data_IF_212721300520
#
_entry.id   IF_212721300520
#
_cell.length_a   1.000
_cell.length_b   1.000
_cell.length_c   1.000
_cell.angle_alpha   90.00
_cell.angle_beta   90.00
_cell.angle_gamma   90.00
#
_symmetry.space_group_name_H-M   'P 1'
#
loop_
_entity.id
_entity.type
_entity.pdbx_description
1 polymer ?
#
# COMPACT_ATOMS: atom_id res chain seq x y z
N UNK A 1 15.53 25.41 -37.97
CA UNK A 1 15.16 24.35 -37.77
C UNK A 1 15.75 25.05 -36.42
N UNK A 2 14.99 25.10 -35.02
CA UNK A 2 15.48 25.66 -33.48
C UNK A 2 14.01 24.17 -33.10
N UNK A 3 14.70 22.70 -32.45
CA UNK A 3 13.70 21.81 -31.69
C UNK A 3 14.11 22.28 -30.68
N UNK A 4 13.18 23.10 -29.83
CA UNK A 4 13.05 22.87 -28.13
C UNK A 4 13.00 21.78 -27.59
N UNK A 5 13.61 21.08 -27.04
CA UNK A 5 14.10 20.26 -26.58
C UNK A 5 12.96 19.76 -24.84
N UNK A 6 11.51 20.08 -25.22
CA UNK A 6 11.03 19.55 -23.66
C UNK A 6 11.54 18.70 -23.27
N UNK A 7 12.17 19.20 -21.43
CA UNK A 7 12.82 18.34 -20.83
C UNK A 7 11.79 17.95 -20.55
N UNK A 8 11.15 15.83 -20.27
CA UNK A 8 10.37 15.61 -20.29
C UNK A 8 10.39 15.04 -18.63
N UNK A 9 9.19 15.98 -17.93
CA UNK A 9 9.36 15.91 -16.59
C UNK A 9 8.94 14.50 -16.45
N UNK A 10 10.01 14.00 -15.11
CA UNK A 10 9.98 12.11 -14.93
C UNK A 10 8.64 12.26 -15.10
N UNK A 11 8.16 10.63 -15.60
CA UNK A 11 6.82 10.57 -16.00
C UNK A 11 6.30 8.73 -15.01
N UNK A 12 5.30 9.02 -14.40
CA UNK A 12 4.96 7.64 -13.73
C UNK A 12 5.32 6.45 -13.99
N UNK A 13 5.45 5.36 -13.87
CA UNK A 13 5.64 3.99 -14.55
C UNK A 13 4.37 3.64 -15.36
N UNK A 14 4.69 3.29 -16.94
CA UNK A 14 3.76 3.24 -17.68
C UNK A 14 2.52 1.62 -17.37
N UNK A 15 3.16 1.26 -16.36
CA UNK A 15 2.39 -0.02 -15.71
C UNK A 15 2.08 0.09 -14.16
N UNK A 16 1.84 -0.36 -13.17
CA UNK A 16 1.62 -0.47 -11.85
C UNK A 16 2.29 -1.27 -11.66
N UNK A 17 3.18 -1.52 -10.80
CA UNK A 17 4.32 -2.84 -10.03
C UNK A 17 3.97 -2.26 -8.61
N UNK A 18 3.34 -3.43 -7.68
CA UNK A 18 3.08 -3.66 -6.40
C UNK A 18 4.21 -3.81 -5.21
N UNK A 19 6.09 -3.77 -6.03
CA UNK A 19 6.74 -3.15 -5.16
C UNK A 19 7.84 -1.76 -5.00
N UNK A 20 6.81 -1.25 -6.55
CA UNK A 20 7.74 0.27 -6.67
C UNK A 20 7.54 1.21 -5.27
N UNK A 21 6.43 1.32 -4.83
CA UNK A 21 6.34 2.30 -3.32
C UNK A 21 6.95 1.35 -2.21
N UNK A 22 6.69 0.24 -2.18
CA UNK A 22 6.90 -0.43 -0.96
C UNK A 22 7.58 -1.82 -1.27
N UNK A 23 8.61 -1.57 -1.29
CA UNK A 23 9.68 -3.13 -1.84
C UNK A 23 9.98 -3.87 -0.64
N UNK A 24 9.52 -4.61 -0.04
CA UNK A 24 10.03 -5.33 1.02
C UNK A 24 11.73 -6.64 0.82
N UNK A 25 12.05 -6.56 -0.63
CA UNK A 25 13.45 -6.97 -1.01
C UNK A 25 14.61 -6.04 0.10
N UNK A 26 13.90 -4.62 -0.01
CA UNK A 26 15.00 -2.99 0.79
C UNK A 26 14.63 -3.46 2.42
N UNK A 27 15.46 -4.34 2.46
CA UNK A 27 16.11 -4.24 3.95
C UNK A 27 17.01 -3.02 3.73
N UNK A 28 17.13 -1.83 4.24
CA UNK A 28 17.59 -0.93 5.04
C UNK A 28 19.49 -1.74 4.96
N UNK A 29 20.08 -0.99 4.22
CA UNK A 29 21.69 -1.33 3.90
C UNK A 29 21.98 -1.68 5.31
N UNK A 30 22.05 -3.26 5.59
CA UNK A 30 23.03 -3.31 6.68
C UNK A 30 24.83 -3.28 6.21
N UNK A 31 25.31 -2.37 6.16
CA UNK A 31 26.42 -2.11 6.09
C UNK A 31 27.16 -3.21 6.58
N UNK A 32 27.58 -4.33 5.77
CA UNK A 32 28.68 -5.19 6.07
C UNK A 32 30.48 -4.43 5.91
N UNK A 33 30.65 -3.99 7.40
CA UNK A 33 31.82 -3.87 7.08
C UNK A 33 32.90 -5.11 6.96
N UNK A 34 33.74 -5.94 5.99
CA UNK A 34 34.41 -6.78 6.24
C UNK A 34 35.95 -6.17 6.72
N UNK A 35 36.80 -6.00 7.91
CA UNK A 35 37.62 -5.80 8.05
C UNK A 35 38.77 -6.80 8.19
N UNK A 36 39.71 -6.57 6.88
CA UNK A 36 40.63 -7.84 6.76
C UNK A 36 42.23 -7.39 7.84
N UNK A 37 41.58 -8.04 8.97
CA UNK A 37 42.91 -8.06 9.62
C UNK A 37 43.41 -9.78 9.01
N UNK A 38 44.76 -9.83 8.82
CA UNK A 38 46.00 -10.90 8.43
C UNK A 38 45.82 -12.00 9.54
N UNK A 39 44.63 -12.56 8.76
CA UNK A 39 44.61 -13.49 9.84
C UNK A 39 43.08 -14.06 10.11
N UNK A 40 42.00 -12.81 10.35
CA UNK A 40 40.78 -13.23 11.00
C UNK A 40 39.78 -12.58 10.16
N UNK A 41 38.70 -13.62 9.58
CA UNK A 41 37.47 -12.30 8.72
C UNK A 41 36.60 -12.19 9.57
N UNK A 42 36.23 -11.35 10.03
CA UNK A 42 35.37 -11.48 11.28
C UNK A 42 34.09 -9.95 10.30
N UNK A 43 32.85 -10.68 10.45
CA UNK A 43 31.61 -9.70 9.83
C UNK A 43 31.53 -8.96 10.99
N UNK A 44 31.43 -8.07 11.03
CA UNK A 44 30.48 -6.82 11.88
C UNK A 44 29.64 -6.36 11.50
N UNK A 45 28.58 -6.76 11.79
CA UNK A 45 26.83 -6.37 11.27
C UNK A 45 26.65 -5.30 12.17
N UNK A 46 26.91 -4.17 11.51
CA UNK A 46 25.78 -2.80 12.12
C UNK A 46 24.82 -2.79 12.92
N UNK A 47 23.84 -2.99 13.51
CA UNK A 47 22.96 -3.22 14.21
C UNK A 47 22.56 -1.10 14.93
N UNK A 48 22.14 -1.32 13.37
CA UNK A 48 21.59 0.08 12.87
C UNK A 48 20.22 0.52 13.79
N UNK A 49 20.17 1.59 14.72
CA UNK A 49 18.74 1.76 15.62
C UNK A 49 17.31 1.53 14.10
N UNK A 50 16.06 1.17 14.92
CA UNK A 50 14.82 1.10 14.27
C UNK A 50 14.24 2.39 13.72
N UNK A 51 14.96 3.38 14.54
CA UNK A 51 14.42 5.48 14.18
C UNK A 51 16.09 5.39 12.77
N UNK A 52 16.94 5.02 12.95
CA UNK A 52 18.06 5.46 11.87
C UNK A 52 17.33 4.39 10.28
N UNK A 53 17.09 3.36 10.55
CA UNK A 53 16.87 2.21 9.68
C UNK A 53 15.88 2.92 8.69
N UNK A 54 14.30 3.56 9.19
CA UNK A 54 13.10 4.45 9.10
C UNK A 54 13.29 5.37 8.13
N UNK A 55 14.55 6.24 8.91
CA UNK A 55 14.75 7.31 8.31
C UNK A 55 15.37 7.13 6.83
N UNK A 56 16.63 5.97 6.99
CA UNK A 56 16.84 5.75 5.43
C UNK A 56 16.33 5.09 4.90
N UNK A 57 15.31 4.81 4.84
CA UNK A 57 14.19 3.99 4.22
C UNK A 57 13.07 5.01 3.43
N UNK A 58 12.95 6.39 4.33
CA UNK A 58 12.07 7.22 4.13
C UNK A 58 13.07 8.35 3.53
N UNK A 59 14.56 8.11 3.31
CA UNK A 59 15.35 9.27 2.55
C UNK A 59 15.86 8.38 1.30
N UNK A 60 15.42 7.16 0.96
CA UNK A 60 15.47 6.36 -0.42
C UNK A 60 14.14 6.72 -1.50
N UNK A 61 13.05 6.56 -0.61
CA UNK A 61 11.91 6.38 -0.80
C UNK A 61 11.83 7.87 -1.66
N UNK A 62 12.11 9.19 -0.88
CA UNK A 62 12.16 10.16 -1.01
C UNK A 62 13.62 10.57 -2.48
N UNK A 63 14.65 9.73 -2.91
CA UNK A 63 15.14 10.09 -3.61
C UNK A 63 14.64 8.98 -5.16
N UNK A 64 14.26 7.90 -4.96
CA UNK A 64 13.37 7.56 -5.78
C UNK A 64 12.01 8.15 -6.54
N UNK A 65 10.91 8.79 -5.49
CA UNK A 65 9.92 8.96 -5.75
C UNK A 65 9.91 10.24 -5.47
N UNK A 66 10.74 11.13 -4.80
CA UNK A 66 9.92 12.70 -4.10
C UNK A 66 10.14 13.77 -5.74
N UNK A 67 10.20 13.53 -7.31
CA UNK A 67 9.84 14.40 -8.08
C UNK A 67 8.29 14.17 -8.66
N UNK A 68 7.94 13.30 -7.74
CA UNK A 68 6.32 12.86 -8.37
C UNK A 68 5.66 12.70 -7.23
N UNK A 69 5.69 11.85 -5.84
CA UNK A 69 4.99 11.77 -4.82
C UNK A 69 4.80 13.51 -4.03
N UNK A 70 3.70 13.83 -3.52
CA UNK A 70 3.49 14.79 -2.69
C UNK A 70 4.71 14.59 -1.29
N UNK A 71 5.84 15.85 -0.87
CA UNK A 71 6.73 15.45 -0.10
C UNK A 71 5.69 15.08 1.25
N UNK A 72 4.54 15.38 1.67
CA UNK A 72 4.19 15.25 2.67
C UNK A 72 3.77 13.88 2.90
N UNK A 73 3.63 12.81 1.76
CA UNK A 73 3.44 11.35 1.89
C UNK A 73 4.64 10.38 1.72
N UNK A 74 5.11 9.99 2.85
CA UNK A 74 6.07 9.35 2.82
C UNK A 74 6.16 7.89 3.43
N UNK A 75 7.20 6.79 2.82
CA UNK A 75 6.85 5.20 2.58
C UNK A 75 6.16 5.22 4.07
N UNK A 76 6.69 5.45 5.36
CA UNK A 76 6.14 5.13 6.90
C UNK A 76 4.67 5.64 6.84
N UNK A 77 4.25 6.73 6.22
CA UNK A 77 3.33 6.91 6.39
C UNK A 77 1.91 6.77 5.54
N UNK A 78 2.67 5.82 4.47
CA UNK A 78 1.87 4.73 3.52
C UNK A 78 1.63 3.08 4.43
N UNK A 79 2.27 2.80 4.74
CA UNK A 79 2.53 1.78 5.86
C UNK A 79 1.76 1.77 7.19
N UNK A 80 1.46 3.23 7.54
CA UNK A 80 0.53 3.14 8.56
C UNK A 80 -1.05 3.24 7.72
N UNK A 81 -1.58 4.16 6.82
CA UNK A 81 -2.66 3.67 6.43
C UNK A 81 -2.65 2.99 6.14
N UNK A 82 -2.19 1.64 5.23
CA UNK A 82 -2.48 0.14 5.39
C UNK A 82 -2.87 -0.55 6.25
N UNK A 83 -1.82 -0.30 7.70
CA UNK A 83 -2.47 -1.00 8.57
C UNK A 83 -3.38 -0.54 9.53
N UNK A 84 -4.08 1.02 9.25
CA UNK A 84 -5.32 0.88 9.56
C UNK A 84 -6.66 0.28 8.66
N UNK A 85 -6.03 0.12 7.17
CA UNK A 85 -7.12 -0.40 6.59
C UNK A 85 -7.58 -1.90 6.42
N UNK A 86 -6.54 -2.57 7.11
CA UNK A 86 -6.83 -3.88 8.38
C UNK A 86 -7.67 -3.57 9.25
N UNK A 87 -7.34 -3.22 9.94
CA UNK A 87 -7.58 -2.83 11.49
C UNK A 87 -9.13 -2.57 10.85
N UNK A 88 -9.77 -1.51 10.06
CA UNK A 88 -10.84 -1.42 10.10
C UNK A 88 -11.41 -2.73 8.95
N UNK A 89 -11.11 -3.34 8.24
CA UNK A 89 -11.97 -4.57 7.62
C UNK A 89 -11.84 -5.69 9.13
N UNK A 90 -10.70 -5.99 9.76
CA UNK A 90 -11.08 -6.73 10.78
C UNK A 90 -12.28 -6.64 11.66
N UNK A 91 -12.12 -5.30 12.26
CA UNK A 91 -13.52 -4.86 13.76
C UNK A 91 -15.12 -4.91 12.72
N UNK A 92 -14.72 -4.55 11.44
CA UNK A 92 -15.66 -4.83 10.20
C UNK A 92 -15.98 -6.14 9.81
N UNK A 93 -15.77 -6.85 10.08
CA UNK A 93 -15.27 -8.50 9.83
C UNK A 93 -15.65 -8.75 8.38
N UNK A 94 -14.70 -8.00 7.64
CA UNK A 94 -14.48 -7.65 6.47
C UNK A 94 -13.60 -8.77 5.59
N UNK A 95 -13.23 -9.20 4.40
CA UNK A 95 -12.33 -9.97 4.15
C UNK A 95 -10.70 -9.73 3.73
N UNK A 96 -9.73 -10.11 4.26
CA UNK A 96 -8.45 -9.61 3.76
C UNK A 96 -7.90 -9.35 2.06
N UNK A 97 -8.93 -9.81 1.36
CA UNK A 97 -8.66 -9.55 0.09
C UNK A 97 -9.42 -8.31 -0.36
N UNK A 98 -10.64 -8.10 0.54
CA UNK A 98 -10.60 -6.38 -0.01
C UNK A 98 -9.78 -5.47 0.74
N UNK A 99 -8.74 -6.08 1.70
CA UNK A 99 -7.93 -4.74 2.27
C UNK A 99 -6.66 -5.06 0.87
N UNK A 100 -6.50 -5.77 0.65
CA UNK A 100 -4.90 -6.11 -0.67
C UNK A 100 -5.88 -5.33 -1.65
N UNK A 101 -7.09 -5.33 -2.42
CA UNK A 101 -7.44 -4.18 -3.35
C UNK A 101 -7.33 -3.43 -2.88
N UNK A 102 -7.90 -2.84 -2.10
CA UNK A 102 -7.52 -0.97 -1.31
C UNK A 102 -6.54 -0.42 -1.39
N UNK A 103 -5.33 -1.75 -1.03
CA UNK A 103 -3.85 -1.56 -0.95
C UNK A 103 -3.20 -1.24 -2.58
N UNK A 104 -4.31 -2.19 -3.59
CA UNK A 104 -3.79 -1.45 -5.27
C UNK A 104 -4.13 -0.01 -5.42
N UNK A 105 -5.88 0.07 -5.15
CA UNK A 105 -6.27 1.42 -5.66
C UNK A 105 -5.25 2.97 -4.68
N UNK A 106 -5.56 2.30 -3.70
CA UNK A 106 -4.71 3.66 -2.22
C UNK A 106 -3.07 3.92 -3.74
N UNK A 107 -2.34 2.26 -3.61
CA UNK A 107 -1.51 3.12 -4.68
C UNK A 107 -1.22 3.64 -6.05
N UNK A 108 -1.85 3.22 -6.75
CA UNK A 108 -2.70 3.61 -8.32
C UNK A 108 -3.61 5.39 -7.85
N UNK A 109 -3.70 5.44 -6.69
CA UNK A 109 -3.65 6.78 -6.82
C UNK A 109 -2.66 8.09 -6.36
N UNK A 110 -1.88 7.41 -5.59
CA UNK A 110 -0.56 7.93 -4.68
C UNK A 110 0.22 8.08 -6.15
N UNK A 111 0.32 7.44 -6.94
CA UNK A 111 0.94 7.05 -8.57
C UNK A 111 0.66 8.78 -8.99
N UNK A 112 -0.88 7.98 -9.44
CA UNK A 112 -1.94 9.78 -9.91
C UNK A 112 -1.60 10.89 -9.08
N UNK A 113 -0.91 10.92 -8.09
CA UNK A 113 -0.54 12.41 -7.24
C UNK A 113 -2.05 13.02 -7.11
N UNK A 114 -3.50 11.73 -6.74
CA UNK A 114 -4.27 12.05 -5.85
C UNK A 114 -4.07 12.38 -4.48
N UNK A 115 -3.34 11.78 -3.67
CA UNK A 115 -3.06 12.01 -1.99
C UNK A 115 -2.29 12.86 -1.82
N UNK A 116 -2.41 13.48 -0.89
CA UNK A 116 -1.54 14.29 0.43
C UNK A 116 -2.03 14.40 1.43
N UNK A 117 -1.53 15.41 2.57
CA UNK A 117 -1.81 15.09 3.92
C UNK A 117 -2.97 15.16 4.13
N UNK A 118 -3.96 15.82 3.63
CA UNK A 118 -5.09 16.54 3.91
C UNK A 118 -6.39 15.14 3.67
N UNK A 119 -6.06 14.71 2.83
CA UNK A 119 -7.24 13.78 2.06
C UNK A 119 -6.74 12.17 2.23
N UNK A 120 -5.32 11.83 2.69
CA UNK A 120 -4.92 10.73 2.65
C UNK A 120 -6.04 9.46 3.23
N UNK A 121 -6.27 9.69 4.48
CA UNK A 121 -6.91 9.17 5.45
C UNK A 121 -8.45 8.59 4.68
N UNK A 122 -9.17 9.63 4.10
CA UNK A 122 -10.48 9.79 3.37
C UNK A 122 -10.86 8.75 2.04
N UNK A 123 -9.42 9.50 1.46
CA UNK A 123 -9.54 8.87 0.02
C UNK A 123 -8.59 6.82 0.05
N UNK A 124 -8.12 6.97 1.36
CA UNK A 124 -7.98 5.43 1.51
C UNK A 124 -8.85 4.83 2.46
N UNK A 125 -9.92 5.48 3.14
CA UNK A 125 -11.39 4.70 3.27
C UNK A 125 -11.73 4.54 2.58
N UNK A 126 -12.15 5.17 1.49
CA UNK A 126 -13.11 5.50 -0.05
C UNK A 126 -12.61 4.20 -0.73
N UNK A 127 -11.32 3.75 -0.89
CA UNK A 127 -10.28 2.77 -1.35
C UNK A 127 -11.22 1.37 -0.47
N UNK A 128 -11.02 1.30 0.26
CA UNK A 128 -11.54 -0.14 1.31
C UNK A 128 -13.18 0.12 1.33
N UNK A 129 -13.43 1.19 1.31
CA UNK A 129 -15.13 0.74 0.46
C UNK A 129 -15.80 0.38 -0.29
N UNK A 130 -14.82 0.86 -1.65
CA UNK A 130 -15.01 0.14 -3.11
C UNK A 130 -14.60 -1.17 -3.05
N UNK A 131 -13.78 -1.40 -2.97
CA UNK A 131 -12.91 -2.93 -2.46
C UNK A 131 -14.18 -3.80 -1.79
N UNK A 132 -14.50 -3.50 -0.76
CA UNK A 132 -15.12 -4.06 0.25
C UNK A 132 -16.64 -4.39 -1.01
N UNK A 133 -17.42 -3.01 -1.55
CA UNK A 133 -18.64 -3.05 -2.14
C UNK A 133 -18.32 -4.15 -3.78
N UNK A 134 -17.15 -4.32 -4.35
CA UNK A 134 -16.46 -5.08 -5.44
C UNK A 134 -16.47 -6.43 -4.69
N UNK A 135 -16.22 -6.76 -3.77
CA UNK A 135 -15.21 -8.00 -3.63
C UNK A 135 -16.49 -8.70 -2.31
N UNK A 136 -17.33 -8.30 -1.82
CA UNK A 136 -18.39 -8.83 -0.46
C UNK A 136 -19.39 -9.18 -0.81
N UNK A 137 -20.16 -9.73 0.07
CA UNK A 137 -21.99 -9.41 -0.57
C UNK A 137 -22.07 -8.06 -0.25
N UNK A 138 -22.97 -7.73 -0.77
CA UNK A 138 -23.86 -6.08 -0.82
C UNK A 138 -24.49 -6.26 0.58
N UNK A 139 -24.57 -4.73 0.93
CA UNK A 139 -25.20 -4.72 2.24
C UNK A 139 -24.90 -4.36 3.56
N UNK A 140 -24.78 -5.63 4.43
CA UNK A 140 -24.08 -5.46 5.63
C UNK A 140 -22.77 -5.05 5.90
N UNK A 141 -21.64 -6.16 5.02
CA UNK A 141 -20.54 -5.94 4.97
C UNK A 141 -19.72 -4.35 4.83
N UNK A 142 -21.16 -3.63 4.17
CA UNK A 142 -20.98 -1.98 3.89
C UNK A 142 -21.01 -1.20 5.03
N UNK A 143 -22.14 -1.86 5.12
CA UNK A 143 -22.57 -1.09 6.60
C UNK A 143 -21.98 -0.85 7.66
N UNK A 144 -21.42 -1.98 7.91
CA UNK A 144 -20.49 -2.48 9.37
C UNK A 144 -18.67 -1.85 9.12
N UNK A 145 -19.20 -1.64 7.88
CA UNK A 145 -17.64 -0.52 7.76
C UNK A 145 -17.78 0.37 7.99
N UNK A 146 -18.49 1.26 7.49
CA UNK A 146 -19.26 2.89 7.59
C UNK A 146 -19.29 2.94 8.99
N UNK A 147 -19.51 2.17 9.91
CA UNK A 147 -20.02 2.44 11.10
C UNK A 147 -18.16 2.59 12.24
N UNK A 148 -17.43 1.42 11.36
CA UNK A 148 -15.49 1.46 12.33
C UNK A 148 -14.98 2.35 11.79
N UNK A 149 -15.16 3.11 10.10
CA UNK A 149 -14.08 4.33 9.88
C UNK A 149 -13.94 5.23 10.27
N UNK A 150 -14.74 5.88 11.18
CA UNK A 150 -15.13 6.97 11.72
C UNK A 150 -14.01 6.71 13.37
N UNK A 151 -13.93 5.80 13.73
CA UNK A 151 -13.43 5.25 14.83
C UNK A 151 -12.14 4.73 14.38
N UNK A 152 -11.46 4.26 13.41
CA UNK A 152 -10.13 3.64 12.84
C UNK A 152 -9.48 4.61 12.09
N UNK A 153 -10.26 5.20 11.14
CA UNK A 153 -9.70 6.42 10.37
C UNK A 153 -9.69 7.87 10.74
N UNK A 154 -10.76 8.11 11.57
CA UNK A 154 -10.64 9.63 12.11
C UNK A 154 -11.18 11.00 10.52
N UNK A 155 -12.29 9.81 10.01
CA UNK A 155 -12.98 10.92 9.03
C UNK A 155 -14.10 10.20 9.36
N UNK A 156 -15.46 11.84 8.76
CA UNK A 156 -16.74 10.82 8.98
C UNK A 156 -17.26 9.68 7.58
N UNK A 157 -17.72 9.21 7.83
CA UNK A 157 -18.48 8.23 6.81
C UNK A 157 -19.08 8.83 5.47
N UNK A 158 -19.94 10.22 5.97
CA UNK A 158 -20.66 10.89 4.78
C UNK A 158 -19.12 11.40 3.86
N UNK A 159 -18.45 12.03 4.58
CA UNK A 159 -16.57 12.58 4.12
C UNK A 159 -16.33 11.17 2.66
N UNK A 160 -16.33 9.75 3.80
CA UNK A 160 -16.24 9.33 2.95
C UNK A 160 -17.39 8.42 1.55
N UNK A 161 -18.33 8.63 1.56
CA UNK A 161 -19.43 8.75 0.48
C UNK A 161 -19.24 9.61 -0.42
N UNK A 162 -18.90 11.07 0.07
CA UNK A 162 -19.06 12.16 -0.78
C UNK A 162 -17.78 11.89 -1.98
N UNK A 163 -16.55 11.29 -1.14
CA UNK A 163 -15.63 10.74 -1.73
C UNK A 163 -15.37 9.80 -3.00
N UNK A 164 -16.45 8.69 -2.59
CA UNK A 164 -16.57 7.25 -3.52
C UNK A 164 -16.40 7.42 -4.86
N UNK A 165 -17.64 8.53 -5.11
CA UNK A 165 -17.34 8.25 -6.58
C UNK A 165 -16.12 8.85 -7.25
N UNK A 166 -15.32 10.19 -6.88
CA UNK A 166 -14.29 10.67 -6.90
C UNK A 166 -12.91 10.01 -7.14
N UNK A 167 -13.23 9.06 -5.96
CA UNK A 167 -12.06 7.91 -5.98
C UNK A 167 -12.14 7.16 -7.56
N UNK A 168 -13.71 6.72 -7.52
CA UNK A 168 -13.76 5.28 -8.65
C UNK A 168 -13.03 5.75 -10.05
N UNK A 169 -13.83 7.61 -10.45
CA UNK A 169 -13.62 8.07 -11.08
C UNK A 169 -11.79 8.71 -11.35
N UNK A 170 -11.22 8.59 -10.23
CA UNK A 170 -9.64 8.64 -10.38
C UNK A 170 -9.15 7.00 -10.71
N UNK A 171 -9.67 6.17 -10.42
CA UNK A 171 -9.28 4.59 -10.89
C UNK A 171 -9.63 4.05 -12.19
N UNK A 172 -10.24 5.35 -12.79
CA UNK A 172 -10.70 5.36 -14.29
C UNK A 172 -12.02 4.13 -14.26
N UNK A 173 -12.58 4.28 -13.54
CA UNK A 173 -14.03 3.29 -13.81
C UNK A 173 -13.81 1.80 -13.33
N UNK A 174 -12.55 1.57 -12.85
CA UNK A 174 -11.97 -0.10 -13.39
C UNK A 174 -11.54 -0.38 -12.11
N UNK A 175 -12.35 -1.21 -11.19
CA UNK A 175 -11.99 -2.00 -10.07
C UNK A 175 -11.30 -3.77 -10.46
N UNK A 176 -11.24 -3.82 -11.57
CA UNK A 176 -10.54 -5.03 -11.81
C UNK A 176 -8.76 -5.14 -11.68
N UNK A 177 -8.72 -5.68 -11.10
CA UNK A 177 -6.95 -5.86 -10.73
C UNK A 177 -6.28 -7.31 -11.02
N UNK A 178 -5.73 -7.01 -12.09
CA UNK A 178 -4.93 -8.25 -11.97
C UNK A 178 -3.95 -8.80 -11.27
N UNK A 179 -3.92 -10.31 -11.28
CA UNK A 179 -3.40 -11.45 -10.20
C UNK A 179 -2.48 -10.82 -9.60
N UNK A 180 -1.27 -10.61 -10.72
CA UNK A 180 0.23 -10.35 -10.47
C UNK A 180 0.07 -9.07 -9.81
N UNK A 181 -0.66 -7.94 -9.33
CA UNK A 181 -1.14 -6.75 -9.02
C UNK A 181 -1.13 -6.64 -7.53
N UNK A 182 -2.23 -8.31 -7.53
CA UNK A 182 -3.42 -8.28 -6.22
C UNK A 182 -2.43 -9.44 -5.26
N UNK A 183 -1.78 -10.23 -5.78
CA UNK A 183 -0.98 -10.94 -5.14
C UNK A 183 0.36 -10.81 -4.26
N UNK A 184 0.90 -9.89 -4.27
CA UNK A 184 1.78 -9.20 -3.57
C UNK A 184 1.27 -8.94 -2.51
N UNK A 185 0.22 -7.50 -2.30
CA UNK A 185 -0.40 -7.22 -1.56
C UNK A 185 -1.16 -8.30 -0.47
N UNK A 186 -1.96 -9.15 -0.98
CA UNK A 186 -2.80 -10.40 -0.12
C UNK A 186 -1.97 -10.75 0.34
N UNK A 187 -0.81 -11.55 0.00
CA UNK A 187 0.46 -12.07 0.85
C UNK A 187 0.83 -10.97 2.27
N UNK A 188 1.25 -9.76 1.97
CA UNK A 188 1.62 -8.85 2.74
C UNK A 188 0.80 -8.50 4.14
N UNK A 189 -0.48 -8.66 3.21
CA UNK A 189 -1.99 -8.15 4.35
C UNK A 189 -2.34 -9.50 4.95
N UNK A 190 -2.16 -10.48 4.90
CA UNK A 190 -1.97 -11.88 5.50
C UNK A 190 -0.96 -12.33 6.25
N UNK A 191 0.28 -11.66 6.13
CA UNK A 191 1.28 -11.74 6.67
C UNK A 191 1.34 -10.93 8.07
N UNK A 192 0.67 -9.88 7.95
CA UNK A 192 0.51 -8.66 8.86
C UNK A 192 -0.58 -9.16 10.02
N UNK A 193 -1.61 -9.93 9.41
CA UNK A 193 -2.66 -10.36 10.65
C UNK A 193 -2.19 -11.55 11.05
N UNK A 194 -0.82 -12.01 10.99
CA UNK A 194 0.01 -13.64 11.21
C UNK A 194 -1.02 -15.01 10.49
N UNK A 195 -1.33 -14.88 9.49
CA UNK A 195 -2.02 -15.46 8.57
C UNK A 195 -0.23 -16.13 7.60
N UNK A 196 0.07 -17.36 7.59
CA UNK A 196 1.61 -18.02 7.20
C UNK A 196 1.34 -18.10 6.02
N UNK A 197 0.04 -18.16 5.13
CA UNK A 197 0.08 -18.95 2.90
C UNK A 197 -1.36 -18.09 3.08
N UNK A 198 -1.38 -18.19 1.78
CA UNK A 198 -2.76 -18.06 0.89
C UNK A 198 -3.83 -19.60 0.87
N UNK A 199 -2.92 -20.71 1.43
CA UNK A 199 -3.47 -21.80 1.41
C UNK A 199 -4.29 -22.00 2.31
N UNK A 200 -3.82 -21.25 3.07
CA UNK A 200 -4.01 -20.69 5.43
C UNK A 200 -5.38 -20.22 4.97
N UNK A 201 -5.70 -19.35 4.26
CA UNK A 201 -6.63 -18.30 4.67
C UNK A 201 -7.93 -18.87 3.80
N UNK A 202 -7.32 -19.64 2.42
CA UNK A 202 -8.98 -20.30 1.62
C UNK A 202 -9.22 -21.87 1.85
N UNK A 203 -8.65 -21.98 3.02
CA UNK A 203 -8.97 -23.67 3.74
C UNK A 203 -8.36 -24.80 2.91
N UNK A 204 -7.27 -24.47 2.52
CA UNK A 204 -6.50 -25.90 2.59
C UNK A 204 -6.76 -26.61 0.82
N UNK A 205 -7.78 -26.91 0.17
CA UNK A 205 -8.51 -27.27 -0.03
C UNK A 205 -9.15 -26.29 -1.84
N UNK A 206 -9.31 -25.13 -1.64
CA UNK A 206 -9.88 -24.38 -2.14
C UNK A 206 -8.68 -23.60 -3.07
N UNK A 207 -8.73 -23.46 -4.21
CA UNK A 207 -7.58 -22.74 -5.01
C UNK A 207 -8.49 -21.61 -5.35
N UNK A 208 -7.71 -20.23 -4.80
CA UNK A 208 -8.24 -19.37 -4.54
C UNK A 208 -8.52 -18.52 -5.57
N UNK A 209 -8.57 -19.12 -7.40
CA UNK A 209 -8.99 -18.68 -8.84
C UNK A 209 -8.98 -19.30 -9.58
N UNK A 210 -9.44 -20.80 -8.98
CA UNK A 210 -9.94 -21.85 -10.15
C UNK A 210 -11.53 -22.05 -9.95
N UNK A 211 -12.40 -21.14 -10.23
CA UNK A 211 -14.00 -21.15 -10.99
C UNK A 211 -13.96 -20.32 -12.24
#
# INVERSE_FOLDING_TARGET
>A
MLGGGTGNAPQPPTQYDPNYLDDPGLKADSRRTTSNLVGFVGSIIQHNKPVDVRRELNEHFRRRHGAFIDSSITLSKIRNLKLRLIQCAQQASNEISSVALAYVYLEKLILARRIHKGNRRCLAAACLLLAVKANEPHGESTAQLLAVIPKVMGVTSAAVLEQEFTVFADLQFSLYVPIHEFMPHLNRALRSVGISSVQEYVGGDSTFYLK
#
